data_IF_328130943126
#
_entry.id   IF_328130943126
#
_cell.length_a   1.000
_cell.length_b   1.000
_cell.length_c   1.000
_cell.angle_alpha   90.00
_cell.angle_beta   90.00
_cell.angle_gamma   90.00
#
_symmetry.space_group_name_H-M   'P 1'
#
loop_
_entity.id
_entity.type
_entity.pdbx_description
1 polymer ?
#
# COMPACT_ATOMS: atom_id res chain seq x y z
N UNK A 1 4.05 -5.40 4.98
CA UNK A 1 3.62 -3.95 3.78
C UNK A 1 2.83 -4.40 2.62
N UNK A 2 1.60 -4.66 2.33
CA UNK A 2 1.62 -6.10 1.28
C UNK A 2 0.91 -5.02 0.47
N UNK A 3 1.95 -4.88 -0.91
CA UNK A 3 1.63 -4.01 -2.35
C UNK A 3 0.87 -4.99 -3.10
N UNK A 4 -0.59 -4.96 -3.43
CA UNK A 4 -1.50 -5.24 -4.33
C UNK A 4 -0.90 -5.36 -5.19
N UNK A 5 -0.11 -6.16 -5.48
CA UNK A 5 0.50 -6.18 -7.43
C UNK A 5 -0.79 -6.95 -7.95
N UNK A 6 -1.15 -6.59 -8.78
CA UNK A 6 -2.14 -6.17 -9.35
C UNK A 6 -1.99 -7.11 -10.68
N UNK A 7 -0.57 -7.45 -11.14
CA UNK A 7 -0.58 -8.24 -12.16
C UNK A 7 -0.53 -9.68 -12.34
N UNK A 8 0.09 -9.88 -10.84
CA UNK A 8 -0.04 -11.39 -10.98
C UNK A 8 -1.26 -11.54 -10.31
N UNK A 9 -1.85 -11.08 -9.02
CA UNK A 9 -3.48 -11.72 -9.21
C UNK A 9 -2.97 -12.61 -7.79
N UNK A 10 -2.23 -12.90 -7.42
CA UNK A 10 -1.41 -14.15 -6.74
C UNK A 10 -0.47 -13.82 -5.72
N UNK A 11 -0.99 -13.12 -4.24
CA UNK A 11 0.13 -13.73 -3.30
C UNK A 11 0.42 -15.35 -3.25
N UNK A 12 1.26 -15.41 -3.24
CA UNK A 12 1.92 -16.52 -3.28
C UNK A 12 1.28 -17.84 -2.10
N UNK A 13 0.05 -18.19 -2.37
CA UNK A 13 -0.64 -19.56 -1.93
C UNK A 13 -2.00 -19.37 -2.58
N UNK A 14 -2.14 -20.77 -3.41
CA UNK A 14 -3.46 -21.07 -4.12
C UNK A 14 -4.25 -21.96 -2.93
N UNK A 15 -4.60 -21.21 -1.71
CA UNK A 15 -5.30 -21.92 -0.68
C UNK A 15 -6.48 -21.26 -0.43
N UNK A 16 -7.50 -21.93 -0.34
CA UNK A 16 -8.93 -20.99 0.04
C UNK A 16 -8.47 -19.91 1.26
N UNK A 17 -7.59 -19.61 1.95
CA UNK A 17 -7.22 -18.56 2.26
C UNK A 17 -7.63 -16.72 2.03
N UNK A 18 -7.71 -17.07 0.94
CA UNK A 18 -7.98 -15.81 -0.11
C UNK A 18 -8.86 -15.03 0.79
N UNK A 19 -10.10 -15.35 0.74
CA UNK A 19 -11.41 -14.47 1.59
C UNK A 19 -12.06 -14.39 2.89
N UNK A 20 -11.39 -15.78 3.74
CA UNK A 20 -11.32 -15.29 5.14
C UNK A 20 -10.34 -13.64 5.21
N UNK A 21 -9.19 -14.37 4.72
CA UNK A 21 -8.66 -12.65 4.77
C UNK A 21 -9.06 -11.37 5.02
N UNK A 22 -10.63 -11.00 4.73
CA UNK A 22 -11.34 -10.33 4.18
C UNK A 22 -12.76 -10.22 5.09
N UNK A 23 -13.20 -11.01 5.74
CA UNK A 23 -13.96 -11.88 6.69
C UNK A 23 -13.91 -10.76 8.49
N UNK A 24 -15.16 -10.63 8.62
CA UNK A 24 -15.32 -10.31 9.87
C UNK A 24 -15.54 -11.25 10.83
N UNK A 25 -15.56 -10.84 12.47
CA UNK A 25 -15.68 -11.69 13.19
C UNK A 25 -16.11 -10.58 14.26
N UNK A 26 -17.44 -11.00 15.46
CA UNK A 26 -17.68 -9.88 16.12
C UNK A 26 -18.30 -10.85 17.47
N UNK A 27 -17.18 -11.11 18.31
CA UNK A 27 -17.81 -12.33 19.26
C UNK A 27 -18.54 -11.54 20.32
N UNK A 28 -18.74 -10.29 20.66
CA UNK A 28 -19.89 -9.77 21.56
C UNK A 28 -21.23 -9.94 20.74
N UNK A 29 -21.35 -10.01 19.44
CA UNK A 29 -22.58 -10.54 18.88
C UNK A 29 -22.68 -11.76 18.37
N UNK A 30 -21.75 -12.22 18.63
CA UNK A 30 -21.89 -13.65 17.58
C UNK A 30 -22.08 -14.01 16.24
N UNK A 31 -21.27 -12.96 15.11
CA UNK A 31 -21.53 -12.71 14.19
C UNK A 31 -20.52 -13.07 13.31
N UNK A 32 -20.10 -13.74 12.23
CA UNK A 32 -19.59 -13.90 11.28
C UNK A 32 -19.75 -13.36 10.04
N UNK A 33 -19.28 -12.41 9.44
CA UNK A 33 -19.57 -12.02 7.98
C UNK A 33 -18.55 -12.00 6.96
N UNK A 34 -18.49 -12.68 5.66
CA UNK A 34 -17.70 -13.24 4.28
C UNK A 34 -18.14 -12.33 3.96
N UNK A 35 -17.24 -11.25 2.96
CA UNK A 35 -17.24 -10.79 2.03
C UNK A 35 -17.37 -10.67 0.57
N UNK A 36 -18.49 -11.15 0.04
CA UNK A 36 -18.02 -11.46 -1.61
C UNK A 36 -18.03 -9.74 -2.42
N UNK A 37 -16.88 -9.90 -3.22
CA UNK A 37 -16.91 -8.42 -4.26
C UNK A 37 -17.91 -8.43 -5.06
N UNK A 38 -18.35 -7.18 -4.81
CA UNK A 38 -19.76 -6.60 -5.80
C UNK A 38 -21.32 -7.10 -5.44
N UNK A 39 -20.96 -7.96 -4.25
CA UNK A 39 -22.49 -8.38 -3.73
C UNK A 39 -22.88 -7.68 -2.48
N UNK A 40 -23.24 -6.15 -1.98
CA UNK A 40 -23.29 -5.95 -1.06
C UNK A 40 -22.04 -5.06 0.06
N UNK A 41 -20.93 -5.68 -0.49
CA UNK A 41 -20.02 -5.73 0.94
C UNK A 41 -19.48 -4.59 0.86
N UNK A 42 -19.91 -3.42 0.77
CA UNK A 42 -19.36 -1.96 1.06
C UNK A 42 -20.22 -1.40 1.74
N UNK A 43 -21.79 -1.33 1.70
CA UNK A 43 -23.16 -1.37 2.68
C UNK A 43 -22.72 -2.13 4.05
N UNK A 44 -22.96 -3.43 3.72
CA UNK A 44 -22.98 -4.47 4.90
C UNK A 44 -22.15 -4.21 5.91
N UNK A 45 -20.70 -4.03 5.16
CA UNK A 45 -19.02 -3.31 6.40
C UNK A 45 -19.87 -2.19 6.88
N UNK A 46 -19.92 -1.23 5.90
CA UNK A 46 -20.67 0.30 7.00
C UNK A 46 -21.91 0.04 7.87
N UNK A 47 -22.48 -0.94 7.63
CA UNK A 47 -23.75 -1.17 8.84
C UNK A 47 -22.83 -2.16 9.47
N UNK A 48 -21.80 -2.91 10.00
CA UNK A 48 -21.44 -3.37 10.86
C UNK A 48 -20.56 -2.83 11.25
N UNK A 49 -19.78 -1.86 10.93
CA UNK A 49 -19.33 -0.52 11.49
C UNK A 49 -19.80 0.43 12.39
N UNK A 50 -21.08 1.09 11.83
CA UNK A 50 -22.18 1.46 12.50
C UNK A 50 -22.44 0.48 13.55
N UNK A 51 -23.20 -0.74 13.99
CA UNK A 51 -23.38 -1.25 14.61
C UNK A 51 -22.71 -1.51 15.99
N UNK A 52 -21.25 -1.47 15.57
CA UNK A 52 -20.37 -1.28 16.50
C UNK A 52 -19.72 -0.23 17.28
N UNK A 53 -20.19 0.90 16.46
CA UNK A 53 -19.73 2.48 16.72
C UNK A 53 -18.58 2.79 16.11
N UNK A 54 -18.24 2.34 15.13
CA UNK A 54 -16.57 2.49 14.58
C UNK A 54 -16.81 3.96 13.99
N UNK A 55 -15.70 4.97 14.48
CA UNK A 55 -16.43 6.81 13.93
C UNK A 55 -15.59 5.91 12.21
N UNK A 56 -16.35 6.58 11.08
CA UNK A 56 -15.98 6.33 9.59
C UNK A 56 -14.54 7.23 9.49
N UNK A 57 -14.49 8.07 9.89
CA UNK A 57 -12.57 8.94 9.95
C UNK A 57 -11.30 7.78 10.16
N UNK A 58 -11.84 6.64 11.50
CA UNK A 58 -11.23 5.50 11.28
C UNK A 58 -10.61 4.27 10.08
N UNK A 59 -11.07 4.54 9.08
CA UNK A 59 -10.89 3.63 8.29
C UNK A 59 -10.41 4.84 6.71
N UNK A 60 -10.34 6.26 7.04
CA UNK A 60 -9.53 7.33 5.91
C UNK A 60 -8.03 6.61 6.12
N UNK A 61 -7.50 6.49 5.03
CA UNK A 61 -6.33 6.15 4.31
C UNK A 61 -5.87 7.62 3.88
N UNK A 62 -5.05 8.28 4.13
CA UNK A 62 -4.91 9.32 2.96
C UNK A 62 -3.00 8.72 2.05
N UNK A 63 -3.00 7.86 2.31
CA UNK A 63 -2.36 6.80 1.68
C UNK A 63 -2.52 6.22 0.35
N UNK A 64 -4.19 5.75 0.00
CA UNK A 64 -4.54 4.90 -0.37
C UNK A 64 -5.55 5.86 -1.31
N UNK A 65 -5.60 5.92 -2.58
CA UNK A 65 -6.54 6.82 -3.35
C UNK A 65 -7.68 6.19 -3.44
N UNK A 66 -8.87 6.23 -3.18
CA UNK A 66 -9.88 5.18 -3.21
C UNK A 66 -11.10 6.66 -4.71
N UNK A 67 -11.87 6.11 -5.29
CA UNK A 67 -12.89 6.53 -5.72
C UNK A 67 -13.76 7.24 -4.71
N UNK A 68 -14.15 6.77 -3.91
CA UNK A 68 -15.19 7.30 -2.89
C UNK A 68 -14.92 7.17 -1.88
N UNK A 69 -14.93 7.82 -0.67
CA UNK A 69 -15.08 7.87 1.11
C UNK A 69 -15.69 6.62 1.63
N UNK A 70 -16.54 6.06 0.72
CA UNK A 70 -17.32 4.94 0.84
C UNK A 70 -16.82 3.87 1.02
N UNK A 71 -15.35 3.57 0.03
CA UNK A 71 -14.86 2.09 -0.27
C UNK A 71 -14.06 2.19 1.15
N UNK A 72 -13.41 3.28 1.53
CA UNK A 72 -12.49 3.14 2.64
C UNK A 72 -12.74 2.54 3.80
N UNK A 73 -14.01 1.74 4.24
CA UNK A 73 -14.07 0.66 4.79
C UNK A 73 -13.50 -0.50 4.32
N UNK A 74 -13.66 -0.88 2.85
CA UNK A 74 -12.63 -2.33 2.62
C UNK A 74 -11.18 -2.39 2.71
N UNK A 75 -10.66 -1.55 3.38
CA UNK A 75 -9.27 -1.72 4.37
C UNK A 75 -9.41 -2.53 5.69
N UNK A 76 -9.73 -4.00 4.86
CA UNK A 76 -9.26 -4.44 6.77
C UNK A 76 -8.06 -3.85 7.64
N UNK A 77 -7.32 -3.95 7.05
CA UNK A 77 -6.04 -3.20 8.19
C UNK A 77 -6.62 -1.93 9.13
N UNK A 78 -7.92 -1.48 8.95
CA UNK A 78 -8.03 -0.65 9.46
C UNK A 78 -9.51 -0.83 10.53
N UNK A 79 -9.55 -2.05 9.70
CA UNK A 79 -10.70 -2.86 11.71
C UNK A 79 -9.94 -3.08 12.55
N UNK A 80 -10.47 -3.13 13.83
CA UNK A 80 -9.79 -3.27 14.93
C UNK A 80 -9.41 -4.98 14.45
N UNK A 81 -8.09 -5.12 14.90
CA UNK A 81 -7.76 -6.66 14.94
C UNK A 81 -8.12 -7.47 15.17
N UNK A 82 -9.43 -7.59 16.45
CA UNK A 82 -10.60 -8.38 17.25
C UNK A 82 -11.32 -8.70 15.95
N UNK A 83 -11.65 -8.23 15.11
CA UNK A 83 -12.71 -8.30 14.37
C UNK A 83 -12.34 -8.76 13.03
N UNK A 84 -11.25 -9.17 12.73
CA UNK A 84 -10.75 -9.49 11.16
C UNK A 84 -10.35 -11.00 11.73
N UNK A 85 -11.29 -12.02 10.88
CA UNK A 85 -10.67 -13.35 10.77
C UNK A 85 -9.39 -14.10 11.13
N UNK A 86 -8.87 -13.07 10.20
CA UNK A 86 -7.33 -13.76 9.66
C UNK A 86 -6.67 -13.60 10.41
N UNK A 87 -6.94 -12.93 11.91
CA UNK A 87 -6.12 -12.56 12.82
C UNK A 87 -6.68 -13.42 14.10
N UNK A 88 -7.87 -14.53 13.56
CA UNK A 88 -8.22 -14.88 14.97
C UNK A 88 -7.48 -16.82 15.07
N UNK A 89 -7.41 -16.77 16.28
CA UNK A 89 -6.94 -18.03 16.65
C UNK A 89 -7.85 -19.33 15.28
N UNK A 90 -7.12 -20.00 14.82
CA UNK A 90 -7.68 -20.97 13.85
C UNK A 90 -8.28 -22.61 14.67
N UNK A 91 -8.57 -22.79 16.17
CA UNK A 91 -8.93 -23.71 16.63
C UNK A 91 -10.25 -23.10 16.85
N UNK A 92 -9.92 -21.91 17.61
CA UNK A 92 -11.44 -21.29 18.36
C UNK A 92 -12.56 -20.85 16.74
N UNK A 93 -12.06 -20.60 15.53
CA UNK A 93 -12.78 -20.54 14.40
C UNK A 93 -13.33 -22.15 14.15
N UNK A 94 -12.84 -23.01 14.82
CA UNK A 94 -13.30 -24.12 14.34
C UNK A 94 -14.90 -24.39 15.79
N UNK A 95 -14.81 -23.75 16.54
CA UNK A 95 -15.60 -23.64 17.51
C UNK A 95 -16.62 -22.73 17.47
N UNK A 96 -16.73 -21.92 16.82
CA UNK A 96 -17.44 -20.74 16.11
C UNK A 96 -17.84 -21.26 15.00
N UNK A 97 -17.52 -22.40 14.09
CA UNK A 97 -18.09 -23.09 13.06
C UNK A 97 -18.86 -24.17 13.53
N UNK A 98 -18.95 -24.61 14.70
CA UNK A 98 -19.81 -25.51 15.41
C UNK A 98 -20.96 -25.01 16.05
N UNK A 99 -20.40 -23.93 16.28
CA UNK A 99 -21.26 -22.87 17.70
C UNK A 99 -23.26 -22.66 16.82
N UNK A 100 -24.18 -23.23 17.47
CA UNK A 100 -25.53 -23.03 16.90
C UNK A 100 -26.29 -21.58 17.24
N UNK A 101 -25.21 -20.36 17.75
CA UNK A 101 -25.89 -19.38 18.69
C UNK A 101 -24.79 -18.05 17.80
N UNK A 102 -24.56 -18.88 16.82
CA UNK A 102 -23.75 -17.78 15.67
C UNK A 102 -24.26 -17.73 14.37
N UNK A 103 -24.56 -16.01 14.05
CA UNK A 103 -24.68 -15.87 12.88
C UNK A 103 -23.81 -15.81 11.62
N UNK A 104 -23.44 -16.49 10.74
CA UNK A 104 -22.26 -16.69 10.27
C UNK A 104 -23.06 -16.37 8.35
N UNK A 105 -22.38 -15.28 8.56
CA UNK A 105 -23.51 -14.92 7.29
C UNK A 105 -22.62 -14.81 5.66
N UNK A 106 -22.80 -14.69 4.56
CA UNK A 106 -22.40 -13.62 3.57
C UNK A 106 -24.32 -13.74 2.69
N UNK A 107 -23.36 -12.36 1.80
CA UNK A 107 -24.19 -12.22 0.75
C UNK A 107 -24.00 -12.21 -0.87
N UNK A 108 -24.60 -12.89 -1.76
CA UNK A 108 -23.90 -13.44 -3.61
C UNK A 108 -25.08 -12.16 -3.97
N UNK A 109 -25.13 -12.56 -5.33
CA UNK A 109 -25.28 -11.99 -6.07
C UNK A 109 -26.10 -12.08 -7.72
N UNK A 110 -26.47 -12.30 -8.04
CA UNK A 110 -26.75 -12.56 -9.70
C UNK A 110 -25.49 -12.54 -10.71
N UNK A 111 -24.51 -13.89 -11.03
CA UNK A 111 -23.43 -13.40 -11.58
C UNK A 111 -23.39 -12.67 -12.58
N UNK A 112 -24.40 -12.76 -13.26
CA UNK A 112 -23.74 -11.71 -14.26
C UNK A 112 -23.93 -10.20 -14.26
N UNK A 113 -24.87 -9.90 -13.16
CA UNK A 113 -25.05 -8.58 -12.75
C UNK A 113 -24.22 -7.86 -11.96
N UNK A 114 -23.36 -9.13 -11.75
CA UNK A 114 -21.97 -8.67 -10.17
C UNK A 114 -20.96 -8.39 -11.67
N UNK A 115 -20.78 -9.39 -12.62
CA UNK A 115 -19.78 -9.08 -13.43
C UNK A 115 -19.98 -7.60 -14.00
N UNK A 116 -21.13 -7.32 -14.74
CA UNK A 116 -21.50 -6.15 -14.72
C UNK A 116 -21.19 -4.57 -13.91
N UNK A 117 -21.34 -4.97 -12.71
CA UNK A 117 -21.17 -4.20 -11.81
C UNK A 117 -19.70 -4.18 -11.65
N UNK A 118 -18.88 -5.16 -11.75
CA UNK A 118 -17.28 -5.21 -11.24
C UNK A 118 -17.22 -4.43 -12.39
N UNK A 119 -17.27 -4.92 -13.74
CA UNK A 119 -16.50 -4.50 -14.94
C UNK A 119 -16.63 -2.69 -14.98
N UNK A 120 -18.05 -2.23 -14.81
CA UNK A 120 -18.23 -0.59 -14.78
C UNK A 120 -17.56 -0.28 -13.74
N UNK A 121 -17.27 -0.38 -12.78
CA UNK A 121 -16.78 0.31 -11.44
C UNK A 121 -15.32 -0.09 -11.68
N UNK A 122 -14.38 -1.39 -11.88
CA UNK A 122 -13.10 -1.27 -12.27
C UNK A 122 -12.55 -0.73 -13.49
N UNK A 123 -13.09 -0.90 -14.48
CA UNK A 123 -12.13 -1.02 -16.25
C UNK A 123 -13.19 0.01 -16.53
N UNK A 124 -14.40 0.15 -16.79
CA UNK A 124 -15.31 1.22 -17.61
C UNK A 124 -14.99 2.35 -16.78
N UNK A 125 -15.26 2.82 -15.56
CA UNK A 125 -14.62 4.16 -14.88
C UNK A 125 -13.17 4.25 -14.63
N UNK A 126 -12.57 3.33 -15.10
CA UNK A 126 -10.79 3.45 -15.11
C UNK A 126 -10.53 3.70 -13.86
N UNK A 127 -10.67 3.22 -13.02
CA UNK A 127 -10.23 3.03 -11.50
C UNK A 127 -8.97 2.93 -11.46
N UNK A 128 -8.27 3.98 -11.03
CA UNK A 128 -6.50 4.06 -10.72
C UNK A 128 -5.75 2.75 -10.89
N UNK A 129 -6.43 1.77 -9.72
CA UNK A 129 -5.61 0.71 -9.71
C UNK A 129 -5.62 -0.60 -10.38
N UNK A 130 -6.76 -0.71 -11.38
CA UNK A 130 -7.01 -1.36 -12.56
C UNK A 130 -6.36 -0.60 -13.79
N UNK A 131 -6.53 0.32 -14.21
CA UNK A 131 -5.72 1.11 -15.10
C UNK A 131 -3.96 0.84 -15.35
N UNK A 132 -3.39 0.97 -14.13
CA UNK A 132 -1.44 0.43 -14.17
C UNK A 132 -2.13 -0.32 -14.28
N UNK A 133 -2.74 -1.51 -14.58
CA UNK A 133 -2.82 -3.26 -14.44
C UNK A 133 -2.88 -3.33 -16.13
N UNK A 134 -4.23 -2.81 -16.58
CA UNK A 134 -4.81 -3.32 -17.45
C UNK A 134 -5.11 -2.77 -18.47
N UNK A 135 -4.20 -1.54 -18.71
CA UNK A 135 -4.53 -0.56 -19.73
C UNK A 135 -4.08 -0.61 -21.00
N UNK A 136 -2.94 -1.81 -21.00
CA UNK A 136 -2.36 -2.35 -22.09
C UNK A 136 -2.88 -3.97 -22.75
N UNK A 137 -3.73 -4.06 -22.04
CA UNK A 137 -4.28 -5.34 -22.26
C UNK A 137 -5.70 -4.83 -24.08
N UNK A 138 -5.42 -5.85 -24.68
CA UNK A 138 -6.50 -5.21 -25.51
C UNK A 138 -8.11 -5.43 -25.64
N UNK A 139 -8.39 -6.19 -24.63
CA UNK A 139 -9.72 -5.60 -23.99
C UNK A 139 -9.90 -4.29 -23.48
N UNK A 140 -9.30 -3.74 -22.99
CA UNK A 140 -9.52 -2.63 -21.81
C UNK A 140 -10.14 -1.88 -23.18
N UNK A 141 -11.38 -1.26 -22.36
CA UNK A 141 -12.36 -0.37 -23.25
C UNK A 141 -11.54 1.15 -23.14
N UNK A 142 -11.71 1.51 -24.38
CA UNK A 142 -11.79 3.04 -24.61
C UNK A 142 -12.46 3.98 -23.87
N UNK A 143 -12.66 4.99 -23.90
CA UNK A 143 -13.75 6.39 -23.06
C UNK A 143 -14.65 5.74 -24.30
N UNK A 144 -16.11 5.46 -23.86
CA UNK A 144 -17.30 5.40 -25.01
C UNK A 144 -18.18 6.44 -25.63
N UNK A 145 -18.78 6.58 -26.65
CA UNK A 145 -19.10 7.80 -27.15
C UNK A 145 -20.36 7.28 -27.04
N UNK A 146 -21.13 5.67 -27.19
CA UNK A 146 -22.28 5.65 -27.68
C UNK A 146 -22.33 4.73 -26.30
N UNK A 147 -23.87 4.03 -26.76
CA UNK A 147 -23.98 2.80 -25.84
C UNK A 147 -24.01 1.39 -26.72
N UNK A 148 -23.40 1.56 -27.87
CA UNK A 148 -22.98 0.17 -28.23
C UNK A 148 -21.50 0.11 -28.28
N UNK A 149 -20.88 0.95 -28.16
CA UNK A 149 -19.37 1.12 -28.30
C UNK A 149 -19.31 0.54 -26.05
N UNK A 150 -20.22 0.96 -25.41
CA UNK A 150 -20.23 -0.03 -23.82
C UNK A 150 -20.34 -1.66 -24.41
N UNK A 151 -21.11 -1.65 -25.28
CA UNK A 151 -21.60 -3.27 -25.29
C UNK A 151 -20.51 -3.64 -25.91
N UNK A 152 -19.68 -3.20 -26.87
CA UNK A 152 -18.83 -3.75 -27.13
C UNK A 152 -17.33 -3.82 -26.51
N UNK A 153 -17.46 -3.23 -25.42
CA UNK A 153 -16.20 -2.76 -24.59
C UNK A 153 -16.29 -4.22 -23.48
N UNK A 154 -17.84 -4.14 -22.96
CA UNK A 154 -18.25 -5.33 -22.01
C UNK A 154 -17.99 -6.72 -22.57
N UNK A 155 -18.51 -6.69 -23.76
CA UNK A 155 -18.43 -8.26 -24.78
C UNK A 155 -17.00 -8.83 -24.96
N UNK A 156 -15.85 -7.36 -25.24
CA UNK A 156 -14.78 -7.66 -25.17
C UNK A 156 -13.86 -8.07 -24.23
N UNK A 157 -14.27 -7.86 -23.06
CA UNK A 157 -13.81 -8.33 -21.65
C UNK A 157 -14.28 -9.26 -21.15
N UNK A 158 -15.14 -9.64 -21.65
CA UNK A 158 -16.31 -11.32 -21.22
C UNK A 158 -15.52 -12.01 -21.71
N UNK A 159 -15.07 -11.92 -23.56
CA UNK A 159 -14.47 -13.01 -24.36
C UNK A 159 -13.07 -12.97 -23.80
N UNK A 160 -12.35 -12.18 -23.11
CA UNK A 160 -11.17 -11.97 -22.62
C UNK A 160 -11.71 -13.23 -21.38
N UNK A 161 -12.26 -13.19 -20.34
CA UNK A 161 -12.77 -13.98 -19.68
C UNK A 161 -13.16 -15.41 -19.93
N UNK A 162 -13.49 -15.91 -20.85
CA UNK A 162 -13.19 -16.85 -21.28
C UNK A 162 -12.52 -17.40 -22.30
N UNK A 163 -11.14 -16.97 -21.81
CA UNK A 163 -9.65 -17.72 -22.75
C UNK A 163 -9.17 -19.09 -21.69
N UNK A 164 -9.13 -19.93 -22.61
CA UNK A 164 -8.71 -21.04 -21.66
C UNK A 164 -7.30 -20.53 -21.45
N UNK A 165 -6.47 -20.14 -21.69
CA UNK A 165 -5.61 -19.88 -21.31
C UNK A 165 -5.36 -19.16 -19.90
N UNK A 166 -5.00 -19.42 -18.66
CA UNK A 166 -4.85 -18.74 -17.33
C UNK A 166 -4.00 -17.65 -17.43
N UNK A 167 -2.67 -17.41 -17.86
CA UNK A 167 -1.75 -16.65 -17.66
C UNK A 167 -2.35 -15.48 -18.48
N UNK A 168 -3.40 -15.38 -19.41
CA UNK A 168 -3.68 -14.65 -20.05
C UNK A 168 -5.52 -14.11 -19.92
N UNK A 169 -5.63 -14.85 -18.79
CA UNK A 169 -7.17 -14.41 -18.27
C UNK A 169 -7.40 -13.81 -17.48
N UNK A 170 -7.50 -12.38 -17.46
CA UNK A 170 -8.05 -11.14 -16.43
C UNK A 170 -8.54 -11.95 -14.96
N UNK A 171 -7.26 -11.69 -13.90
CA UNK A 171 -7.57 -12.56 -12.75
C UNK A 171 -7.40 -11.67 -11.39
N UNK A 172 -9.13 -11.16 -11.19
CA UNK A 172 -9.14 -10.36 -9.63
C UNK A 172 -10.42 -10.86 -9.17
N UNK A 173 -10.48 -10.60 -8.07
CA UNK A 173 -11.45 -10.95 -6.63
C UNK A 173 -12.79 -10.22 -7.27
N UNK A 174 -12.69 -9.68 -8.03
CA UNK A 174 -14.40 -8.88 -8.72
C UNK A 174 -15.05 -9.70 -9.54
N UNK A 175 -14.47 -10.53 -10.34
CA UNK A 175 -14.83 -11.36 -11.26
C UNK A 175 -14.77 -12.81 -10.98
N UNK A 176 -14.24 -13.33 -10.24
CA UNK A 176 -13.73 -14.64 -9.37
C UNK A 176 -15.18 -15.05 -8.75
N UNK A 177 -15.12 -16.17 -9.09
CA UNK A 177 -16.25 -17.31 -8.65
C UNK A 177 -17.04 -17.04 -7.19
N UNK A 178 -18.04 -16.83 -6.97
CA UNK A 178 -18.45 -16.64 -5.64
C UNK A 178 -18.30 -17.57 -4.80
N UNK A 179 -18.63 -18.70 -5.31
CA UNK A 179 -18.31 -20.33 -4.78
C UNK A 179 -16.63 -20.10 -4.44
N UNK A 180 -15.88 -20.11 -4.96
CA UNK A 180 -14.07 -19.83 -4.77
C UNK A 180 -14.36 -19.10 -3.68
N UNK A 181 -14.83 -18.19 -3.83
CA UNK A 181 -14.85 -16.84 -3.02
C UNK A 181 -15.19 -17.50 -1.36
N UNK A 182 -16.17 -17.74 -1.27
CA UNK A 182 -16.31 -18.72 -0.23
C UNK A 182 -15.84 -19.64 0.00
N UNK A 183 -15.49 -20.62 -0.60
CA UNK A 183 -14.76 -21.85 -0.44
C UNK A 183 -15.62 -22.83 0.50
N UNK A 184 -14.63 -23.83 0.94
CA UNK A 184 -15.32 -24.60 1.95
C UNK A 184 -14.51 -24.24 3.09
N UNK A 185 -13.78 -23.59 3.79
CA UNK A 185 -13.25 -23.03 4.76
C UNK A 185 -13.91 -22.85 5.81
N UNK A 186 -13.91 -22.65 7.00
CA UNK A 186 -14.09 -22.85 8.37
C UNK A 186 -14.30 -20.93 8.18
N UNK A 187 -15.18 -20.68 8.93
CA UNK A 187 -16.50 -20.80 9.51
C UNK A 187 -17.92 -21.39 8.26
N UNK A 188 -18.45 -22.53 8.41
CA UNK A 188 -19.27 -22.60 7.63
C UNK A 188 -20.88 -22.10 7.87
N UNK A 189 -20.64 -21.25 6.73
CA UNK A 189 -21.87 -20.16 6.63
C UNK A 189 -23.16 -20.69 6.96
N UNK A 190 -24.11 -20.33 8.18
CA UNK A 190 -25.31 -21.14 8.12
C UNK A 190 -26.25 -19.37 7.32
N UNK A 191 -25.78 -18.98 6.74
CA UNK A 191 -26.66 -18.32 5.66
C UNK A 191 -26.25 -17.75 4.84
N UNK A 192 -27.04 -17.63 3.49
CA UNK A 192 -26.21 -16.97 2.24
C UNK A 192 -27.59 -16.29 1.45
N UNK A 193 -27.10 -14.92 2.16
CA UNK A 193 -28.19 -13.89 1.09
C UNK A 193 -28.18 -13.75 0.05
N UNK A 194 -29.17 -12.77 -0.99
CA UNK A 194 -28.99 -12.51 -1.94
C UNK A 194 -29.30 -10.99 -2.09
N UNK A 195 -27.89 -10.35 -2.74
CA UNK A 195 -28.51 -8.78 -3.08
C UNK A 195 -29.69 -8.33 -3.16
N UNK A 196 -30.28 -9.17 -4.60
CA UNK A 196 -31.68 -8.67 -4.93
C UNK A 196 -32.88 -8.52 -3.61
N UNK A 197 -32.57 -9.96 -2.60
CA UNK A 197 -33.75 -10.35 -1.81
C UNK A 197 -32.79 -9.85 -0.34
N UNK A 198 -32.06 -8.75 -0.73
CA UNK A 198 -31.43 -7.64 0.80
C UNK A 198 -32.01 -7.65 2.31
N UNK A 199 -33.37 -7.47 1.65
CA UNK A 199 -33.79 -7.01 2.78
C UNK A 199 -34.48 -8.30 3.86
N UNK A 200 -34.25 -9.55 3.24
CA UNK A 200 -34.45 -10.54 4.16
C UNK A 200 -33.86 -11.01 4.98
N UNK A 201 -31.87 -10.86 4.52
CA UNK A 201 -30.87 -10.46 5.02
C UNK A 201 -30.62 -9.69 6.39
N UNK A 202 -31.18 -8.52 5.81
CA UNK A 202 -30.95 -7.47 6.84
C UNK A 202 -32.07 -7.64 8.47
N UNK A 203 -33.44 -8.25 8.07
CA UNK A 203 -34.39 -8.88 9.22
C UNK A 203 -33.33 -9.57 9.60
N UNK A 204 -33.29 -10.65 8.89
CA UNK A 204 -32.66 -11.52 10.12
C UNK A 204 -31.45 -11.40 10.87
N UNK A 205 -30.59 -10.69 10.27
CA UNK A 205 -29.91 -9.70 11.02
C UNK A 205 -30.11 -8.38 12.06
N UNK A 206 -31.02 -8.15 11.68
CA UNK A 206 -31.66 -7.06 12.71
C UNK A 206 -32.35 -8.40 13.94
N UNK A 207 -33.14 -9.17 13.62
CA UNK A 207 -33.71 -10.65 14.80
C UNK A 207 -32.12 -10.74 15.59
N UNK A 208 -30.94 -10.75 15.03
CA UNK A 208 -29.81 -11.85 15.61
C UNK A 208 -29.48 -10.64 16.53
N UNK A 209 -29.23 -9.61 16.09
CA UNK A 209 -28.78 -8.58 17.04
C UNK A 209 -29.72 -7.94 17.86
N UNK A 210 -30.88 -8.15 18.08
CA UNK A 210 -31.81 -7.40 18.99
C UNK A 210 -31.56 -8.00 20.09
N UNK A 211 -31.35 -10.27 20.23
CA UNK A 211 -30.95 -10.43 21.11
C UNK A 211 -29.49 -10.08 22.24
N UNK A 212 -29.16 -9.20 21.81
CA UNK A 212 -28.13 -8.81 22.12
C UNK A 212 -28.44 -7.20 23.06
N UNK A 213 -29.64 -6.75 22.84
CA UNK A 213 -29.96 -4.87 22.77
C UNK A 213 -29.94 -3.92 22.19
N UNK A 214 -29.74 -4.59 20.79
CA UNK A 214 -29.04 -3.51 19.83
C UNK A 214 -30.08 -3.04 18.80
N UNK A 215 -30.25 -2.35 18.32
CA UNK A 215 -31.13 -2.09 17.09
C UNK A 215 -29.98 -2.08 15.41
N UNK A 216 -30.38 -2.30 14.29
CA UNK A 216 -30.29 -2.45 13.32
C UNK A 216 -30.15 -1.01 12.94
N UNK A 217 -28.84 -0.31 12.10
CA UNK A 217 -28.72 1.12 12.24
C UNK A 217 -29.06 0.95 10.10
N UNK A 218 -29.49 2.22 10.23
CA UNK A 218 -30.30 2.03 8.82
C UNK A 218 -28.83 1.93 7.46
N UNK A 219 -29.68 0.88 6.31
CA UNK A 219 -28.24 0.51 5.72
C UNK A 219 -27.87 1.25 4.75
N UNK A 220 -26.68 1.68 4.37
CA UNK A 220 -26.06 3.01 3.76
C UNK A 220 -26.15 2.33 1.64
N UNK A 221 -26.63 2.88 0.90
CA UNK A 221 -26.85 2.93 0.08
C UNK A 221 -25.09 3.23 -0.85
N UNK A 222 -24.24 2.05 -1.06
CA UNK A 222 -22.40 2.71 -1.68
C UNK A 222 -22.32 1.99 -3.14
N UNK A 223 -21.95 2.70 -3.94
CA UNK A 223 -21.07 2.34 -4.28
C UNK A 223 -22.44 2.12 -5.86
N UNK A 224 -23.43 2.70 -5.86
CA UNK A 224 -24.01 2.83 -7.38
C UNK A 224 -23.40 2.55 -8.52
N UNK A 225 -23.74 1.70 -9.81
CA UNK A 225 -22.88 1.80 -11.18
C UNK A 225 -24.37 2.61 -11.56
N UNK A 226 -23.25 3.12 -12.64
CA UNK A 226 -24.08 4.74 -13.23
C UNK A 226 -25.31 3.61 -14.29
N UNK A 227 -24.42 2.64 -14.84
CA UNK A 227 -25.29 2.20 -16.25
C UNK A 227 -26.25 1.23 -15.57
N UNK A 228 -27.24 0.62 -15.80
CA UNK A 228 -27.87 -0.45 -16.32
C UNK A 228 -27.40 -1.43 -16.81
N UNK A 229 -27.47 -2.75 -16.22
CA UNK A 229 -27.85 -3.72 -16.59
C UNK A 229 -28.35 -4.16 -17.95
N UNK A 230 -27.79 -4.55 -19.29
CA UNK A 230 -28.00 -4.69 -20.54
C UNK A 230 -28.86 -6.23 -20.95
N UNK A 231 -29.79 -6.19 -20.21
CA UNK A 231 -30.70 -7.45 -19.81
C UNK A 231 -30.96 -7.65 -21.48
N UNK A 232 -31.04 -8.94 -21.66
CA UNK A 232 -31.19 -9.57 -23.33
C UNK A 232 -30.90 -8.91 -24.20
N UNK A 233 -29.67 -7.78 -24.20
CA UNK A 233 -29.18 -7.53 -25.08
C UNK A 233 -27.49 -7.68 -25.19
N UNK A 234 -26.73 -8.67 -24.87
CA UNK A 234 -25.63 -9.36 -24.85
C UNK A 234 -25.96 -10.33 -26.06
N UNK A 235 -24.70 -10.27 -26.91
CA UNK A 235 -24.80 -11.28 -27.87
C UNK A 235 -24.46 -12.91 -27.16
N UNK A 236 -24.76 -14.12 -28.41
CA UNK A 236 -25.14 -15.84 -27.87
C UNK A 236 -23.71 -15.85 -27.25
N UNK A 237 -22.68 -15.46 -27.85
CA UNK A 237 -21.41 -15.53 -27.60
C UNK A 237 -21.47 -15.58 -25.93
N UNK A 238 -21.15 -14.01 -25.63
CA UNK A 238 -21.19 -13.30 -24.43
C UNK A 238 -22.00 -14.36 -23.50
N UNK A 239 -23.08 -14.55 -24.07
CA UNK A 239 -24.12 -15.05 -22.52
C UNK A 239 -23.43 -16.28 -22.76
N UNK A 240 -22.92 -16.90 -23.61
CA UNK A 240 -23.09 -18.66 -23.41
C UNK A 240 -21.32 -18.77 -21.99
N UNK A 241 -20.42 -17.87 -22.34
CA UNK A 241 -19.01 -17.38 -21.96
C UNK A 241 -19.82 -17.27 -20.44
N UNK A 242 -20.30 -15.85 -19.82
CA UNK A 242 -21.21 -15.97 -18.67
C UNK A 242 -20.98 -17.02 -18.15
N UNK A 243 -23.02 -18.18 -18.94
CA UNK A 243 -23.17 -19.01 -18.13
C UNK A 243 -21.99 -20.54 -17.81
N UNK A 244 -21.22 -20.39 -18.86
CA UNK A 244 -20.34 -21.59 -18.71
C UNK A 244 -19.37 -21.06 -17.60
N UNK A 245 -18.48 -20.01 -17.46
CA UNK A 245 -17.59 -19.53 -16.92
C UNK A 245 -18.32 -19.47 -15.17
N UNK A 246 -19.88 -19.08 -14.86
CA UNK A 246 -20.41 -18.97 -13.57
C UNK A 246 -21.09 -19.75 -13.42
N UNK A 247 -21.21 -21.67 -13.98
CA UNK A 247 -21.99 -22.31 -13.92
C UNK A 247 -21.97 -22.79 -12.63
N UNK A 248 -20.94 -22.64 -11.85
CA UNK A 248 -21.01 -23.11 -10.73
C UNK A 248 -21.55 -22.34 -9.70
N UNK A 249 -21.57 -20.80 -9.54
CA UNK A 249 -22.65 -20.08 -8.89
C UNK A 249 -23.77 -20.45 -9.39
N UNK A 250 -24.47 -19.79 -10.25
CA UNK A 250 -26.07 -20.53 -10.92
C UNK A 250 -26.24 -21.78 -10.04
N UNK A 251 -25.56 -22.81 -10.37
CA UNK A 251 -25.72 -24.06 -9.76
C UNK A 251 -26.25 -23.85 -8.06
N UNK A 252 -25.09 -23.54 -7.49
CA UNK A 252 -24.78 -23.42 -6.06
C UNK A 252 -25.55 -22.38 -5.21
N UNK A 253 -25.98 -21.21 -6.13
CA UNK A 253 -26.97 -20.43 -5.09
C UNK A 253 -28.41 -20.30 -6.16
N UNK A 254 -28.72 -21.54 -6.91
CA UNK A 254 -30.13 -21.49 -7.35
C UNK A 254 -30.58 -19.70 -8.26
N UNK A 255 -29.35 -19.07 -9.47
CA UNK A 255 -29.80 -18.49 -9.82
C UNK A 255 -30.13 -18.67 -11.26
N UNK A 256 -31.02 -17.99 -12.20
CA UNK A 256 -31.31 -18.06 -13.43
C UNK A 256 -30.39 -17.86 -14.24
N UNK A 257 -30.14 -18.97 -15.31
CA UNK A 257 -29.22 -18.55 -16.44
C UNK A 257 -29.51 -17.77 -17.17
N UNK A 258 -28.36 -16.77 -17.88
CA UNK A 258 -29.02 -15.52 -18.55
C UNK A 258 -29.66 -16.33 -19.80
N UNK A 259 -30.02 -15.40 -20.58
CA UNK A 259 -30.85 -15.55 -21.54
C UNK A 259 -30.10 -14.73 -22.84
N UNK A 260 -29.45 -15.10 -24.04
CA UNK A 260 -29.56 -14.48 -25.09
C UNK A 260 -30.14 -13.66 -25.73
N UNK A 261 -30.29 -12.56 -26.64
CA UNK A 261 -31.09 -11.70 -26.95
C UNK A 261 -32.70 -11.82 -27.08
N UNK A 262 -32.82 -11.80 -25.43
CA UNK A 262 -34.40 -11.99 -25.06
C UNK A 262 -35.26 -10.75 -24.79
N UNK A 263 -34.30 -9.75 -25.15
CA UNK A 263 -34.85 -8.35 -24.98
C UNK A 263 -35.63 -7.67 -26.52
N UNK A 264 -37.34 -7.36 -26.18
CA UNK A 264 -38.11 -6.74 -26.69
C UNK A 264 -36.84 -5.57 -27.26
N UNK A 265 -37.68 -4.99 -29.11
CA UNK A 265 -36.70 -3.97 -29.56
C UNK A 265 -37.39 -2.57 -28.39
N UNK A 266 -38.26 -2.95 -27.59
CA UNK A 266 -38.59 -1.55 -27.17
C UNK A 266 -37.48 -1.27 -25.78
N UNK A 267 -37.68 -2.71 -25.20
CA UNK A 267 -36.87 -2.65 -24.00
C UNK A 267 -34.98 -2.35 -24.19
N UNK A 268 -34.62 -2.87 -25.85
CA UNK A 268 -33.41 -2.60 -25.72
C UNK A 268 -33.17 -0.80 -26.20
N UNK A 269 -34.36 -0.27 -27.34
CA UNK A 269 -34.33 1.34 -27.26
C UNK A 269 -34.30 2.05 -25.91
N UNK A 270 -35.13 1.58 -24.70
CA UNK A 270 -35.05 2.70 -23.19
C UNK A 270 -33.78 1.97 -22.75
N UNK A 271 -32.84 1.09 -23.39
CA UNK A 271 -31.95 0.84 -22.35
C UNK A 271 -30.72 1.87 -23.37
N UNK A 272 -30.47 1.84 -24.18
CA UNK A 272 -29.98 2.84 -25.39
C UNK A 272 -30.09 4.72 -24.81
N UNK A 273 -31.17 4.85 -24.97
CA UNK A 273 -31.65 6.03 -24.76
C UNK A 273 -31.42 6.67 -23.16
N UNK A 274 -31.78 5.41 -22.66
CA UNK A 274 -30.97 5.62 -20.50
C UNK A 274 -29.51 5.54 -20.75
N UNK A 275 -28.86 4.59 -21.40
CA UNK A 275 -26.89 4.91 -21.51
C UNK A 275 -26.73 6.18 -22.07
N UNK A 276 -27.35 6.54 -23.44
CA UNK A 276 -26.58 7.62 -23.64
C UNK A 276 -26.71 8.94 -23.00
N UNK A 277 -28.33 9.41 -22.26
CA UNK A 277 -28.22 9.94 -21.20
C UNK A 277 -26.92 10.11 -19.87
N UNK A 278 -26.86 8.79 -19.17
CA UNK A 278 -25.96 8.82 -18.15
C UNK A 278 -24.33 8.76 -19.31
N UNK A 279 -23.85 8.79 -20.55
CA UNK A 279 -22.64 8.86 -20.98
C UNK A 279 -22.02 10.03 -20.27
N UNK A 280 -22.35 11.22 -20.64
CA UNK A 280 -22.14 12.61 -19.91
C UNK A 280 -21.03 12.28 -18.74
N UNK A 281 -22.00 11.44 -17.98
CA UNK A 281 -21.72 11.35 -16.33
C UNK A 281 -20.71 10.23 -16.24
N UNK A 282 -20.28 9.48 -16.85
CA UNK A 282 -19.69 8.25 -17.25
C UNK A 282 -18.54 8.90 -17.68
N UNK A 283 -18.50 9.80 -18.72
CA UNK A 283 -17.22 10.49 -18.98
C UNK A 283 -16.35 11.37 -18.18
N UNK A 284 -17.25 12.32 -16.86
CA UNK A 284 -16.80 12.81 -15.91
C UNK A 284 -16.33 12.27 -15.01
N UNK A 285 -17.33 10.92 -14.89
CA UNK A 285 -16.16 9.99 -13.58
C UNK A 285 -14.84 9.37 -14.07
N UNK A 286 -15.11 8.47 -15.21
CA UNK A 286 -13.53 8.52 -15.90
C UNK A 286 -12.57 9.75 -15.71
N UNK A 287 -12.84 11.16 -15.63
CA UNK A 287 -12.14 11.88 -16.31
C UNK A 287 -11.71 12.32 -14.70
N UNK A 288 -12.60 12.26 -13.58
CA UNK A 288 -12.15 12.46 -11.97
C UNK A 288 -11.47 11.40 -11.93
N UNK A 289 -11.31 10.08 -12.23
CA UNK A 289 -10.48 9.04 -12.06
C UNK A 289 -9.16 9.10 -12.29
N UNK A 290 -9.08 9.42 -13.57
CA UNK A 290 -7.80 9.79 -14.32
C UNK A 290 -7.22 10.64 -13.36
N UNK A 291 -8.00 11.80 -12.69
CA UNK A 291 -7.15 12.96 -12.23
C UNK A 291 -6.90 12.50 -10.88
N UNK A 292 -7.04 12.30 -10.56
CA UNK A 292 -7.21 10.68 -8.78
C UNK A 292 -5.62 10.12 -9.03
N UNK A 293 -5.62 9.30 -10.22
CA UNK A 293 -4.76 8.81 -10.13
C UNK A 293 -3.13 9.82 -10.46
N UNK A 294 -3.40 11.05 -11.22
CA UNK A 294 -2.31 11.62 -11.70
C UNK A 294 -1.97 12.36 -10.60
N UNK A 295 -3.03 12.57 -9.37
CA UNK A 295 -2.91 12.99 -7.69
C UNK A 295 -2.12 12.48 -7.18
N UNK A 296 -2.57 11.02 -7.11
CA UNK A 296 -1.56 9.82 -6.26
C UNK A 296 -0.51 9.50 -6.73
N UNK A 297 0.02 9.72 -7.78
CA UNK A 297 1.34 9.64 -8.53
C UNK A 297 2.01 10.53 -7.71
N UNK A 298 1.89 11.69 -8.08
CA UNK A 298 2.21 12.53 -7.89
C UNK A 298 2.96 12.83 -6.14
N UNK A 299 1.48 12.19 -5.03
CA UNK A 299 2.12 11.94 -3.60
C UNK A 299 2.88 11.18 -3.21
N UNK A 300 2.54 9.91 -4.42
CA UNK A 300 4.01 9.30 -3.89
C UNK A 300 4.93 9.34 -4.31
N UNK A 301 5.39 10.15 -5.61
CA UNK A 301 6.41 10.67 -5.88
C UNK A 301 7.14 11.85 -5.24
N UNK A 302 6.58 12.46 -4.19
CA UNK A 302 6.64 13.60 -3.51
C UNK A 302 7.46 13.43 -2.04
N UNK A 303 6.43 11.85 -1.63
CA UNK A 303 6.90 11.44 -0.46
C UNK A 303 8.11 10.42 -0.78
N UNK A 304 8.63 9.61 -1.63
CA UNK A 304 9.73 9.22 -2.16
C UNK A 304 10.93 10.21 -1.94
N UNK A 305 10.65 11.22 -2.49
CA UNK A 305 11.25 12.67 -2.47
C UNK A 305 11.91 12.62 -1.12
N UNK A 306 10.68 13.17 -0.53
CA UNK A 306 10.86 13.76 1.13
C UNK A 306 11.43 12.63 1.94
N UNK A 307 11.19 11.16 1.71
CA UNK A 307 12.01 10.17 2.36
C UNK A 307 13.51 10.06 1.98
N UNK A 308 14.15 10.54 0.59
CA UNK A 308 15.41 10.57 0.36
C UNK A 308 15.96 11.36 1.01
N UNK A 309 15.33 13.10 0.85
CA UNK A 309 16.13 14.10 1.88
C UNK A 309 16.03 14.02 2.97
N UNK A 310 14.93 13.51 3.67
CA UNK A 310 15.70 13.02 5.45
C UNK A 310 16.25 11.90 5.44
N UNK A 311 16.95 10.68 4.63
CA UNK A 311 18.00 10.00 4.85
C UNK A 311 19.14 11.09 4.56
N UNK A 312 19.26 11.61 3.62
CA UNK A 312 20.12 12.84 3.12
C UNK A 312 20.91 14.19 4.36
N UNK A 313 19.71 14.68 4.87
CA UNK A 313 19.76 15.19 5.96
C UNK A 313 20.40 14.53 7.12
N UNK A 314 20.09 13.25 7.35
CA UNK A 314 20.73 12.56 8.53
C UNK A 314 22.34 12.08 8.41
N UNK A 315 22.48 11.62 6.54
CA UNK A 315 23.95 11.64 6.43
C UNK A 315 24.48 12.97 6.85
N UNK A 316 24.26 14.11 6.24
CA UNK A 316 24.88 15.39 6.47
C UNK A 316 25.22 15.64 7.61
N UNK A 317 24.22 15.00 8.78
CA UNK A 317 24.26 15.99 10.30
C UNK A 317 25.06 15.11 10.73
N UNK A 318 25.31 13.71 10.32
CA UNK A 318 26.74 12.55 11.02
C UNK A 318 28.21 12.79 10.37
N UNK A 319 27.76 13.89 9.23
CA UNK A 319 29.21 14.29 8.33
C UNK A 319 29.78 15.76 9.37
N UNK A 320 28.64 16.36 9.99
CA UNK A 320 29.02 17.51 10.75
C UNK A 320 29.42 17.09 11.87
N UNK A 321 28.83 16.33 12.12
CA UNK A 321 29.07 15.79 13.43
C UNK A 321 30.53 15.14 14.07
N UNK A 322 31.03 14.44 12.73
CA UNK A 322 32.39 13.95 12.71
C UNK A 322 33.01 14.95 12.66
N UNK A 323 33.16 15.91 11.60
CA UNK A 323 33.84 17.30 11.69
C UNK A 323 34.09 18.16 12.61
N UNK A 324 32.80 18.16 13.59
CA UNK A 324 32.75 18.94 14.69
C UNK A 324 33.83 18.59 15.73
N UNK A 325 34.03 16.86 15.83
CA UNK A 325 34.81 16.23 16.75
C UNK A 325 36.36 16.36 16.11
N UNK A 326 36.25 16.43 14.97
CA UNK A 326 37.74 16.63 14.43
C UNK A 326 38.18 17.88 14.52
N UNK A 327 37.58 19.09 14.47
CA UNK A 327 37.97 20.47 14.85
C UNK A 327 37.96 20.78 16.24
N UNK A 328 37.54 20.36 17.61
CA UNK A 328 37.32 20.23 18.37
C UNK A 328 38.92 19.44 18.94
N UNK A 329 39.31 18.38 18.51
CA UNK A 329 40.46 17.72 18.89
C UNK A 329 41.66 18.54 17.98
N UNK A 330 41.72 18.91 16.85
CA UNK A 330 42.41 19.86 15.91
C UNK A 330 42.49 21.06 16.93
N UNK A 331 41.73 22.08 17.54
CA UNK A 331 41.61 22.88 18.87
C UNK A 331 42.81 22.58 19.88
N UNK A 332 42.44 21.24 20.18
CA UNK A 332 42.67 20.87 21.43
C UNK A 332 44.56 20.63 21.66
N UNK A 333 44.78 20.20 19.79
CA UNK A 333 46.27 19.65 19.59
C UNK A 333 46.75 21.05 19.22
N UNK A 334 46.67 22.76 18.65
CA UNK A 334 46.71 23.60 18.80
C UNK A 334 47.25 24.37 19.96
N UNK A 335 46.59 24.30 20.81
CA UNK A 335 46.56 24.17 22.37
C UNK A 335 47.90 23.81 22.82
N UNK A 336 47.77 22.45 22.87
CA UNK A 336 48.75 21.50 23.59
C UNK A 336 50.52 22.40 22.96
N UNK A 337 50.36 22.07 21.59
CA UNK A 337 51.39 22.92 20.62
C UNK A 337 51.78 24.24 21.22
N UNK A 338 50.86 25.26 21.75
CA UNK A 338 51.13 26.20 21.88
C UNK A 338 51.77 26.56 23.19
N UNK A 339 51.84 25.46 24.38
CA UNK A 339 51.67 25.39 25.90
C UNK A 339 53.17 24.77 25.82
N UNK A 340 53.18 23.70 24.49
CA UNK A 340 54.68 23.43 24.32
C UNK A 340 55.80 24.29 24.32
N UNK A 341 55.32 25.36 22.84
CA UNK A 341 56.08 26.28 22.73
C UNK A 341 56.51 27.15 23.59
N UNK A 342 55.63 27.64 24.02
CA UNK A 342 55.90 28.67 25.72
C UNK A 342 56.99 28.03 26.50
N UNK A 343 56.50 26.69 26.82
CA UNK A 343 57.88 26.11 27.57
C UNK A 343 58.79 26.05 27.55
N UNK A 344 59.03 26.00 25.96
CA UNK A 344 60.51 25.54 25.40
C UNK A 344 60.96 26.93 25.22
N UNK A 345 60.51 28.09 24.86
CA UNK A 345 60.60 29.62 24.77
C UNK A 345 61.32 29.95 26.51
N UNK A 346 60.40 29.68 27.69
CA UNK A 346 60.94 30.11 29.03
C UNK A 346 62.16 29.27 28.93
N UNK A 347 62.55 28.18 28.67
CA UNK A 347 63.66 26.93 29.25
C UNK A 347 64.78 27.88 27.87
N UNK A 348 64.43 28.35 26.70
CA UNK A 348 65.91 28.75 25.96
C UNK A 348 66.23 29.97 26.64
N UNK A 349 65.12 30.86 27.23
CA UNK A 349 65.31 31.98 28.18
C UNK A 349 66.36 32.12 29.20
N UNK A 350 65.84 30.83 30.13
CA UNK A 350 66.35 30.45 31.21
C UNK A 350 67.99 30.16 31.05
N UNK A 351 68.32 28.74 30.29
CA UNK A 351 69.32 28.84 29.17
C UNK A 351 70.21 29.76 29.06
N UNK A 352 69.51 30.74 28.50
CA UNK A 352 70.13 32.08 28.04
C UNK A 352 70.71 33.30 29.29
N UNK A 353 70.34 32.95 30.12
CA UNK A 353 70.69 33.96 31.48
C UNK A 353 71.25 33.12 32.22
N UNK A 354 71.38 31.61 32.43
CA UNK A 354 72.69 30.88 33.12
C UNK A 354 73.45 30.92 32.47
N UNK A 355 73.62 31.13 30.75
CA UNK A 355 74.97 31.44 29.50
C UNK A 355 75.58 32.78 30.19
N UNK A 356 74.58 33.84 30.22
CA UNK A 356 75.39 34.86 30.53
C UNK A 356 75.91 35.44 32.15
N UNK A 357 74.99 34.73 32.91
CA UNK A 357 75.81 34.50 34.24
C UNK A 357 77.00 33.52 34.20
N UNK A 358 77.32 32.43 33.20
CA UNK A 358 78.55 31.94 33.77
C UNK A 358 79.57 33.04 32.49
N UNK A 359 78.66 33.19 31.41
CA UNK A 359 80.02 34.57 30.55
C UNK A 359 80.47 35.86 31.30
N UNK A 360 79.62 35.77 32.62
CA UNK A 360 80.35 37.15 33.65
C UNK A 360 80.70 36.82 34.79
N UNK A 361 81.19 35.48 35.01
CA UNK A 361 81.87 35.01 36.00
C UNK A 361 83.35 34.56 36.06
N UNK A 362 84.14 35.18 37.34
CA UNK A 362 85.64 35.30 37.07
C UNK A 362 86.36 33.97 36.49
N UNK A 363 85.63 33.22 36.78
CA UNK A 363 86.56 32.01 36.46
C UNK A 363 85.88 31.58 34.79
N UNK A 364 85.30 32.29 33.96
CA UNK A 364 85.33 31.94 32.83
C UNK A 364 86.19 32.82 32.13
N UNK A 365 85.82 34.23 32.51
CA UNK A 365 87.13 34.94 31.85
C UNK A 365 88.71 34.73 32.03
N UNK A 366 88.72 33.85 33.25
CA UNK A 366 90.36 33.50 33.21
C UNK A 366 90.74 32.01 32.34
N UNK A 367 89.22 31.51 31.95
CA UNK A 367 89.95 30.49 31.06
C UNK A 367 89.85 30.95 29.35
N UNK A 368 89.07 32.11 28.85
CA UNK A 368 89.00 32.54 27.56
C UNK A 368 90.21 32.23 26.89
N UNK A 369 91.41 32.64 26.70
CA UNK A 369 92.53 31.79 26.50
C UNK A 369 92.36 30.17 25.94
N UNK A 370 92.05 29.55 26.84
CA UNK A 370 92.00 27.95 26.29
C UNK A 370 90.37 27.67 25.54
N UNK A 371 89.60 28.47 25.79
CA UNK A 371 88.60 28.09 24.72
C UNK A 371 89.05 28.84 23.68
N UNK A 372 89.50 29.31 23.20
CA UNK A 372 90.00 30.06 21.99
C UNK A 372 90.98 29.22 21.37
N UNK A 373 91.79 28.67 22.31
CA UNK A 373 92.38 27.36 21.32
C UNK A 373 91.74 26.08 20.98
N UNK A 374 90.77 25.94 22.23
CA UNK A 374 90.22 24.55 22.05
C UNK A 374 89.21 24.95 20.64
N UNK A 375 88.51 26.32 20.15
CA UNK A 375 87.83 27.07 18.96
C UNK A 375 88.68 26.67 18.00
N UNK A 376 89.79 27.13 17.90
CA UNK A 376 91.28 26.95 17.11
C UNK A 376 91.53 25.46 16.73
N UNK A 377 91.14 24.72 17.56
CA UNK A 377 91.14 23.70 17.18
C UNK A 377 90.26 22.11 16.82
N UNK A 378 89.36 22.93 16.86
CA UNK A 378 88.02 22.39 16.47
C UNK A 378 87.54 22.94 14.91
N UNK A 379 88.07 24.26 14.90
CA UNK A 379 87.94 24.89 13.56
C UNK A 379 88.69 24.00 12.50
N UNK A 380 90.05 23.67 12.93
CA UNK A 380 91.15 22.88 12.08
C UNK A 380 90.71 21.25 12.01
N UNK A 381 89.97 20.79 12.99
CA UNK A 381 89.25 19.22 13.17
C UNK A 381 88.21 19.03 11.93
N UNK A 382 87.22 20.40 11.69
CA UNK A 382 86.22 20.63 10.66
C UNK A 382 87.05 21.03 9.82
N UNK A 383 87.86 21.95 9.41
CA UNK A 383 89.14 21.99 8.35
C UNK A 383 89.65 20.78 7.53
N UNK A 384 90.10 20.12 8.42
CA UNK A 384 90.96 18.85 8.63
C UNK A 384 89.49 17.41 7.72
N UNK A 385 88.43 17.39 8.68
CA UNK A 385 87.33 16.57 7.58
C UNK A 385 87.06 17.07 6.50
N UNK A 386 87.09 18.39 5.77
CA UNK A 386 86.90 18.80 4.67
C UNK A 386 88.08 18.56 3.75
N UNK A 387 88.69 17.64 3.89
CA UNK A 387 90.32 17.92 3.04
C UNK A 387 90.03 16.47 3.14
N UNK A 388 89.74 15.37 4.05
CA UNK A 388 89.60 13.96 3.84
C UNK A 388 88.79 13.50 2.65
N UNK A 389 87.80 14.38 2.24
CA UNK A 389 86.90 14.02 1.10
C UNK A 389 87.26 14.11 -0.43
N UNK A 390 88.39 13.63 -0.62
CA UNK A 390 88.83 14.21 -2.27
C UNK A 390 89.71 12.36 -2.05
N UNK A 391 89.20 11.31 -2.30
CA UNK A 391 89.60 9.97 -3.29
C UNK A 391 88.20 9.99 -3.60
#
# INVERSE_FOLDING_TARGET
>A
MDEFDARTGVTSETTPRGVLRRGLIIEELRLVYVPVSKAACTSLRWLIADLLGLAPESFEDPAKFRTTQGQTIQNVNKWPPEYVIQRADPGWLGEVAEAEDWLRFSVVRDPARRLWSAWQSKVLLRQPGFVKVFEDEPWFPNVPSSPEEVLEGYERFVSALGRKDEDRRPSDPHWRLQTEILGDAPPALNHIGRVETLGDTLKLLGEHVAQFGLELPPTRRENVTPLPYPEGLLGEETVRTIREYYAPDYRAFDYPEPEANSSSEEAARRWRERTDILLDSVGVMISHNERLATLSDSLQNARRQAATARKNNERLGREVAKKDKQIVRQKKETVRFRDRSAYFESRVKSLRESLQEIESSSTWRYSAPLRLLIRKAERAKGRLRRYGTQD
#
